data_IF_810125225466
#
_entry.id   IF_810125225466
#
_cell.length_a   1.000
_cell.length_b   1.000
_cell.length_c   1.000
_cell.angle_alpha   90.00
_cell.angle_beta   90.00
_cell.angle_gamma   90.00
#
_symmetry.space_group_name_H-M   'P 1'
#
loop_
_entity.id
_entity.type
_entity.pdbx_description
1 polymer ?
#
# COMPACT_ATOMS: atom_id res chain seq x y z
N UNK A 1 -8.34 14.37 -11.37
CA UNK A 1 -9.64 14.64 -10.48
C UNK A 1 -8.37 14.98 -9.16
N UNK A 2 -8.27 16.69 -8.74
CA UNK A 2 -7.75 17.05 -7.56
C UNK A 2 -8.53 17.23 -6.44
N UNK A 3 -8.21 16.02 -5.16
CA UNK A 3 -9.18 15.91 -4.43
C UNK A 3 -8.33 15.89 -3.28
N UNK A 4 -8.80 16.02 -1.74
CA UNK A 4 -8.48 15.56 -0.71
C UNK A 4 -9.71 14.51 -0.44
N UNK A 5 -8.77 12.99 -0.16
CA UNK A 5 -9.64 12.16 0.36
C UNK A 5 -9.12 11.04 1.50
N UNK A 6 -10.36 10.76 1.98
CA UNK A 6 -9.73 9.71 2.98
C UNK A 6 -10.21 8.73 2.51
N UNK A 7 -9.04 7.64 2.96
CA UNK A 7 -8.54 6.44 1.79
C UNK A 7 -9.77 5.05 2.65
N UNK A 8 -10.50 4.53 2.35
CA UNK A 8 -11.74 3.20 2.52
C UNK A 8 -10.71 2.39 2.27
N UNK A 9 -10.53 1.68 1.06
CA UNK A 9 -10.26 0.09 0.45
C UNK A 9 -8.79 0.63 -0.40
N UNK A 10 -7.98 -1.14 -0.35
CA UNK A 10 -7.09 -0.85 -1.80
C UNK A 10 -7.45 -2.04 -2.05
N UNK A 11 -7.19 -1.87 -3.67
CA UNK A 11 -6.61 -3.42 -4.18
C UNK A 11 -5.40 -3.90 -4.53
N UNK A 12 -4.34 -4.28 -4.59
CA UNK A 12 -2.69 -4.55 -5.15
C UNK A 12 -2.68 -5.63 -5.89
N UNK A 13 -2.20 -5.70 -7.12
CA UNK A 13 -1.77 -6.77 -7.94
C UNK A 13 -0.34 -7.05 -8.20
N UNK A 14 0.12 -7.74 -7.64
CA UNK A 14 1.72 -8.61 -8.21
C UNK A 14 1.72 -8.96 -9.85
N UNK A 15 3.16 -8.39 -9.79
CA UNK A 15 3.46 -9.34 -11.42
C UNK A 15 3.16 -11.05 -11.23
N UNK A 16 2.85 -11.18 -12.30
CA UNK A 16 2.26 -13.06 -12.54
C UNK A 16 3.75 -13.77 -12.44
N UNK A 17 5.03 -13.51 -13.10
CA UNK A 17 6.42 -13.32 -13.07
C UNK A 17 7.57 -13.38 -12.06
N UNK A 18 6.72 -12.79 -10.93
CA UNK A 18 7.71 -12.31 -9.41
C UNK A 18 7.08 -12.65 -8.27
N UNK A 19 5.90 -13.63 -8.31
CA UNK A 19 5.29 -14.06 -7.20
C UNK A 19 6.66 -14.73 -6.46
N UNK A 20 6.43 -14.60 -4.84
CA UNK A 20 6.97 -15.21 -3.76
C UNK A 20 8.53 -14.14 -3.73
N UNK A 21 9.10 -13.70 -4.72
CA UNK A 21 10.32 -13.32 -5.05
C UNK A 21 10.57 -11.90 -4.78
N UNK A 22 10.11 -11.25 -5.67
CA UNK A 22 9.90 -9.46 -5.62
C UNK A 22 8.96 -8.50 -5.25
N UNK A 23 8.08 -9.38 -4.97
CA UNK A 23 6.09 -8.82 -4.40
C UNK A 23 6.33 -8.53 -3.66
N UNK A 24 6.00 -6.79 -3.64
CA UNK A 24 5.86 -6.47 -2.37
C UNK A 24 4.91 -7.15 -0.86
N UNK A 25 5.54 -7.70 0.18
CA UNK A 25 4.79 -8.46 0.89
C UNK A 25 4.10 -7.35 2.23
N UNK A 26 5.40 -6.33 2.56
CA UNK A 26 4.51 -5.65 3.70
C UNK A 26 4.89 -3.74 3.59
N UNK A 27 4.07 -3.20 3.35
CA UNK A 27 4.36 -1.62 2.93
C UNK A 27 3.50 -0.95 4.05
N UNK A 28 3.83 0.63 3.29
CA UNK A 28 3.30 1.44 4.79
C UNK A 28 2.89 2.50 3.50
N UNK A 29 1.66 3.49 3.75
CA UNK A 29 0.70 4.67 3.36
C UNK A 29 1.14 5.55 4.15
N UNK A 30 1.80 6.66 3.98
CA UNK A 30 2.20 7.96 4.05
C UNK A 30 0.98 8.75 3.51
N UNK A 31 0.49 9.67 4.12
CA UNK A 31 -0.43 11.08 3.92
C UNK A 31 0.35 12.47 4.54
N UNK A 32 -0.35 13.15 3.31
CA UNK A 32 -0.09 14.39 3.50
C UNK A 32 -1.05 15.47 2.94
N UNK A 33 -1.60 17.03 3.25
CA UNK A 33 -1.94 17.67 2.32
C UNK A 33 -1.32 18.96 1.99
N UNK A 34 -2.06 19.91 1.85
CA UNK A 34 -1.30 21.41 1.04
C UNK A 34 -0.94 21.96 2.42
N UNK A 35 -1.33 21.58 3.51
CA UNK A 35 -0.79 22.57 4.56
C UNK A 35 0.38 22.09 4.61
N UNK A 36 1.38 20.89 4.53
CA UNK A 36 2.87 20.49 3.98
C UNK A 36 3.54 20.77 3.33
N UNK A 37 3.93 22.15 3.34
CA UNK A 37 4.90 22.88 2.13
C UNK A 37 6.44 22.33 1.74
N UNK A 38 6.71 21.36 2.19
CA UNK A 38 7.91 20.14 2.03
C UNK A 38 7.50 18.62 1.59
N UNK A 39 6.15 18.76 0.94
CA UNK A 39 5.62 17.56 0.84
C UNK A 39 5.88 17.15 -0.94
N UNK A 40 6.96 17.78 -1.22
CA UNK A 40 7.95 17.16 -2.54
C UNK A 40 9.18 17.29 -2.12
N UNK A 41 9.55 17.47 -1.24
CA UNK A 41 10.97 16.76 -0.39
C UNK A 41 11.25 15.39 -0.50
N UNK A 42 12.52 14.77 -0.87
CA UNK A 42 12.72 13.26 -0.95
C UNK A 42 12.36 12.82 0.78
N UNK A 43 12.51 13.58 1.62
CA UNK A 43 12.32 13.08 2.93
C UNK A 43 11.49 14.00 3.70
N UNK A 44 10.27 13.90 3.35
CA UNK A 44 9.09 15.55 4.27
C UNK A 44 8.95 15.01 5.29
N UNK A 45 9.18 15.79 6.37
CA UNK A 45 8.63 15.57 7.86
C UNK A 45 7.02 16.45 8.03
N UNK A 46 6.26 15.74 8.97
CA UNK A 46 4.97 16.20 8.96
C UNK A 46 3.98 15.43 7.83
N UNK A 47 4.18 14.38 7.66
CA UNK A 47 3.63 12.81 7.18
C UNK A 47 2.98 12.42 7.71
N UNK A 48 1.90 11.97 8.02
CA UNK A 48 0.76 11.13 8.92
C UNK A 48 0.96 9.84 8.45
N UNK A 49 1.19 8.28 8.72
CA UNK A 49 0.81 7.51 8.71
C UNK A 49 -0.07 7.04 8.90
N UNK A 50 -0.67 6.58 7.57
CA UNK A 50 -2.01 6.39 7.02
C UNK A 50 -2.67 4.78 7.63
N UNK A 51 -1.36 3.49 7.78
CA UNK A 51 -1.22 2.55 7.64
C UNK A 51 -0.58 1.58 7.20
N UNK A 52 -0.28 0.53 7.92
CA UNK A 52 0.88 -0.47 7.34
C UNK A 52 0.16 -1.89 7.51
N UNK A 53 0.55 -2.38 5.95
CA UNK A 53 0.03 -3.52 5.78
C UNK A 53 1.19 -4.60 5.21
N UNK A 54 0.24 -6.02 5.59
CA UNK A 54 0.96 -7.16 5.22
C UNK A 54 0.40 -8.11 4.66
N UNK A 55 0.42 -8.44 2.99
CA UNK A 55 -0.20 -9.40 2.21
C UNK A 55 0.28 -11.21 2.83
N UNK A 56 -0.85 -12.03 2.72
CA UNK A 56 -0.61 -13.26 3.38
C UNK A 56 0.70 -14.10 2.56
N UNK A 57 1.20 -14.95 3.37
CA UNK A 57 2.19 -15.74 2.80
C UNK A 57 1.37 -16.76 2.57
N UNK A 58 2.15 -17.51 1.55
CA UNK A 58 1.67 -18.88 0.75
C UNK A 58 2.63 -19.96 1.63
N UNK A 59 2.13 -20.99 1.74
CA UNK A 59 2.59 -21.88 2.42
C UNK A 59 4.00 -22.59 2.33
N UNK A 60 4.22 -21.99 0.52
CA UNK A 60 5.40 -22.30 0.49
C UNK A 60 5.83 -20.69 -0.52
N UNK A 61 6.12 -20.02 -0.44
CA UNK A 61 5.84 -18.31 -1.52
C UNK A 61 7.01 -18.54 -2.48
N UNK A 62 7.64 -20.13 -2.69
CA UNK A 62 8.63 -20.35 -3.66
C UNK A 62 7.89 -20.92 -5.13
N UNK A 63 6.87 -22.27 -4.28
CA UNK A 63 5.94 -22.87 -4.93
C UNK A 63 4.65 -22.66 -4.00
N UNK A 64 4.24 -21.73 -4.71
CA UNK A 64 3.02 -21.59 -4.57
C UNK A 64 2.03 -22.71 -5.29
N UNK A 65 0.29 -23.12 -4.53
CA UNK A 65 -0.41 -23.67 -4.77
C UNK A 65 -1.31 -23.24 -5.97
N UNK A 66 -1.57 -23.92 -6.62
CA UNK A 66 -2.88 -23.00 -7.49
C UNK A 66 -3.59 -22.35 -7.18
N UNK A 67 -4.51 -22.35 -5.89
CA UNK A 67 -5.21 -21.71 -5.46
C UNK A 67 -4.84 -20.55 -4.77
N UNK A 68 -3.29 -20.80 -4.07
CA UNK A 68 -2.89 -19.51 -3.74
C UNK A 68 -2.14 -18.72 -5.20
N UNK A 69 -1.22 -19.04 -6.13
CA UNK A 69 -1.67 -18.50 -7.31
C UNK A 69 -2.71 -17.83 -7.98
N UNK A 70 -3.66 -18.22 -8.03
CA UNK A 70 -4.92 -17.66 -8.27
C UNK A 70 -5.07 -16.54 -7.33
N UNK A 71 -5.12 -16.48 -5.95
CA UNK A 71 -5.20 -15.12 -5.40
C UNK A 71 -3.90 -14.61 -5.29
N UNK A 72 -3.33 -14.67 -5.98
CA UNK A 72 -2.11 -13.61 -6.45
C UNK A 72 -1.96 -12.98 -7.67
N UNK A 73 -2.53 -14.17 -8.54
CA UNK A 73 -2.71 -13.54 -9.88
C UNK A 73 -4.46 -12.24 -10.11
N UNK A 74 -5.15 -12.85 -8.67
CA UNK A 74 -6.11 -11.86 -8.25
C UNK A 74 -6.29 -10.74 -7.96
N UNK A 75 -5.24 -10.40 -7.39
CA UNK A 75 -4.80 -9.80 -6.40
C UNK A 75 -5.53 -9.59 -4.96
N UNK A 76 -4.81 -8.73 -4.27
CA UNK A 76 -5.21 -8.56 -2.78
C UNK A 76 -6.07 -7.38 -2.73
N UNK A 77 -7.08 -7.63 -1.81
CA UNK A 77 -8.43 -6.49 -1.37
C UNK A 77 -7.85 -6.32 0.07
N UNK A 78 -7.84 -4.85 0.07
CA UNK A 78 -7.68 -4.61 1.90
C UNK A 78 -8.61 -3.19 2.30
N UNK A 79 -8.71 -3.54 3.58
CA UNK A 79 -9.23 -2.57 4.05
C UNK A 79 -8.68 -1.53 5.02
N UNK A 80 -8.52 -0.01 4.69
CA UNK A 80 -7.50 0.79 5.14
C UNK A 80 -7.38 0.58 6.79
N UNK A 81 -8.71 0.30 7.50
CA UNK A 81 -9.03 0.86 8.79
C UNK A 81 -8.90 -0.64 9.61
N UNK A 82 -9.30 -1.63 8.88
CA UNK A 82 -9.40 -3.36 9.67
C UNK A 82 -8.31 -3.41 9.07
N UNK A 83 -7.49 -4.00 8.12
CA UNK A 83 -5.95 -4.41 8.05
C UNK A 83 -5.42 -3.96 7.94
N UNK A 84 -4.98 -2.46 9.16
CA UNK A 84 -3.86 -1.88 9.31
C UNK A 84 -3.23 -2.78 10.64
N UNK A 85 -1.69 -2.95 10.56
CA UNK A 85 -1.49 -3.53 11.46
C UNK A 85 -0.45 -3.13 12.43
N UNK A 86 -0.45 -1.52 12.03
CA UNK A 86 0.13 -0.58 12.92
C UNK A 86 -0.78 0.52 14.05
N UNK A 87 -0.62 -0.20 15.51
CA UNK A 87 -1.89 1.55 16.21
C UNK A 87 -1.50 2.33 15.95
N UNK A 88 -0.27 2.94 15.41
CA UNK A 88 -0.12 4.60 15.66
C UNK A 88 -0.21 5.42 14.54
N UNK A 89 -0.76 4.55 13.53
CA UNK A 89 -1.10 5.10 11.98
C UNK A 89 -2.94 5.59 12.79
N UNK A 90 -2.68 6.64 11.31
CA UNK A 90 -4.50 7.13 11.23
C UNK A 90 -4.98 7.03 9.88
N UNK A 91 -5.54 5.75 10.14
CA UNK A 91 -6.30 5.39 8.53
C UNK A 91 -7.57 6.42 8.47
N UNK A 92 -7.73 7.47 8.83
CA UNK A 92 -8.94 8.90 9.33
C UNK A 92 -8.12 9.50 8.74
N UNK A 93 -7.09 9.78 8.34
CA UNK A 93 -6.39 10.99 7.86
C UNK A 93 -6.89 11.08 6.59
N UNK A 94 -7.19 12.92 6.53
CA UNK A 94 -7.52 13.21 4.83
C UNK A 94 -5.92 13.47 4.62
N UNK A 95 -6.01 12.92 2.88
CA UNK A 95 -5.31 12.96 2.29
C UNK A 95 -4.76 13.52 1.04
N UNK A 96 -4.21 14.54 0.31
CA UNK A 96 -3.93 14.50 -1.31
C UNK A 96 -2.23 14.24 -1.72
N UNK A 97 -1.69 13.88 -1.00
CA UNK A 97 -0.35 13.74 -1.67
C UNK A 97 -0.09 11.92 -0.83
N UNK A 98 0.29 11.28 -1.51
CA UNK A 98 0.16 10.02 -1.29
C UNK A 98 1.72 9.34 -1.34
N UNK A 99 2.22 8.70 -0.44
CA UNK A 99 4.00 8.23 -0.49
C UNK A 99 3.46 6.64 -0.29
N UNK A 100 3.81 5.56 -1.03
CA UNK A 100 3.95 4.64 -0.31
C UNK A 100 5.14 3.59 -0.31
N UNK A 101 5.46 3.48 1.04
CA UNK A 101 6.85 2.84 1.29
C UNK A 101 6.53 1.42 1.51
N UNK A 102 7.78 0.42 0.37
CA UNK A 102 7.31 -0.95 0.17
C UNK A 102 8.90 -0.90 1.25
N UNK A 103 8.64 -2.00 2.23
CA UNK A 103 9.38 -2.15 3.19
C UNK A 103 9.85 -3.51 3.17
N UNK A 104 9.19 -4.80 2.92
CA UNK A 104 9.59 -6.15 2.80
C UNK A 104 9.01 -6.81 1.44
N UNK A 105 9.53 -7.46 1.31
CA UNK A 105 9.37 -8.51 0.08
C UNK A 105 9.17 -10.40 0.82
N UNK A 106 8.84 -11.42 -0.10
CA UNK A 106 8.52 -12.32 0.21
C UNK A 106 9.66 -13.18 0.49
N UNK A 107 10.58 -12.67 -0.77
CA UNK A 107 11.98 -13.07 -0.55
C UNK A 107 13.50 -12.14 -0.45
N UNK A 108 14.06 -12.35 1.28
CA UNK A 108 14.43 -11.15 1.60
C UNK A 108 15.89 -10.94 0.89
N UNK A 109 16.08 -12.24 0.84
CA UNK A 109 17.46 -12.34 -0.11
C UNK A 109 17.90 -11.29 -1.74
N UNK A 110 16.73 -10.63 -2.27
CA UNK A 110 16.42 -10.11 -3.07
C UNK A 110 16.57 -8.57 -2.60
N UNK A 111 17.04 -7.84 -3.81
CA UNK A 111 17.52 -6.17 -3.62
C UNK A 111 16.11 -5.60 -4.16
N UNK A 112 15.33 -5.96 -4.77
CA UNK A 112 13.95 -5.36 -5.28
C UNK A 112 13.02 -5.36 -4.83
N UNK A 113 12.30 -4.84 -4.83
CA UNK A 113 10.69 -4.58 -4.31
C UNK A 113 9.84 -4.14 -5.55
N UNK A 114 8.43 -5.42 -6.03
CA UNK A 114 7.59 -4.79 -7.02
C UNK A 114 6.51 -4.30 -6.65
N UNK A 115 5.60 -3.50 -7.00
CA UNK A 115 4.24 -3.56 -7.04
C UNK A 115 3.55 -3.56 -8.33
N UNK A 116 2.59 -4.09 -8.98
CA UNK A 116 2.38 -3.86 -10.53
C UNK A 116 1.61 -2.20 -10.57
N UNK A 117 0.63 -2.84 -9.97
CA UNK A 117 -0.38 -1.99 -10.03
C UNK A 117 -1.34 -2.00 -8.49
N UNK A 118 -1.88 -0.76 -7.91
CA UNK A 118 -2.54 0.14 -7.00
C UNK A 118 -4.30 0.48 -7.42
N UNK A 119 -4.95 -0.24 -6.97
CA UNK A 119 -6.22 0.76 -6.65
C UNK A 119 -7.13 1.26 -5.88
N UNK A 120 -7.33 2.37 -5.70
CA UNK A 120 -6.96 3.50 -4.11
C UNK A 120 -8.94 3.68 -4.05
N UNK A 121 -9.52 3.95 -3.21
CA UNK A 121 -10.65 3.81 -3.22
C UNK A 121 -11.19 4.89 -1.77
N UNK A 122 -11.80 5.47 -1.54
CA UNK A 122 -12.21 6.52 -0.56
C UNK A 122 -13.31 7.35 -0.80
N UNK A 123 -13.76 8.31 0.24
CA UNK A 123 -14.19 9.07 0.28
C UNK A 123 -13.63 10.73 -0.36
N UNK A 124 -14.55 11.29 -0.90
CA UNK A 124 -13.48 12.76 -1.28
C UNK A 124 -14.52 13.69 -0.58
N UNK A 125 -13.43 14.06 0.06
CA UNK A 125 -13.55 15.30 1.44
C UNK A 125 -13.40 16.80 1.17
N UNK A 126 -13.04 16.94 -0.38
CA UNK A 126 -12.68 18.53 -0.31
C UNK A 126 -12.56 18.10 -2.40
N UNK A 127 -12.64 18.69 -3.03
CA UNK A 127 -12.33 18.98 -4.47
C UNK A 127 -11.91 20.71 -4.65
N UNK A 128 -11.10 20.56 -5.38
CA UNK A 128 -10.19 21.51 -6.30
C UNK A 128 -10.80 21.76 -7.84
N UNK A 129 -11.08 23.03 -7.71
CA UNK A 129 -11.59 23.15 -9.19
C UNK A 129 -10.75 24.56 -9.78
#
# INVERSE_FOLDING_TARGET
MNVEAMLGRMHIYHRPVYYGIHAVKRFRFWGTTDENLDRFVKFPEGWTLIGEYVLPDAVNNKVPTPDEKSAWDSGFELNVTDDNVNPEANPKAKIRYLRIEMMETYDPSHKVITMNEIFLWGQIEKKYY
#
